data_IF_626096852693
#
_entry.id   IF_626096852693
#
_cell.length_a   1.000
_cell.length_b   1.000
_cell.length_c   1.000
_cell.angle_alpha   90.00
_cell.angle_beta   90.00
_cell.angle_gamma   90.00
#
_symmetry.space_group_name_H-M   'P 1'
#
loop_
_entity.id
_entity.type
_entity.pdbx_description
1 polymer ?
#
# COMPACT_ATOMS: atom_id res chain seq x y z
N UNK A 1 10.17 -13.16 -17.02
CA UNK A 1 9.20 -12.97 -16.84
C UNK A 1 9.64 -12.31 -14.99
N UNK A 2 8.79 -11.22 -14.59
CA UNK A 2 9.23 -10.59 -13.24
C UNK A 2 8.61 -11.69 -12.18
N UNK A 3 9.78 -11.97 -11.30
CA UNK A 3 9.22 -12.86 -9.73
C UNK A 3 8.81 -11.62 -8.79
N UNK A 4 7.22 -11.48 -8.67
CA UNK A 4 7.30 -10.70 -6.99
C UNK A 4 7.21 -11.26 -5.58
N UNK A 5 7.98 -10.93 -4.66
CA UNK A 5 8.16 -11.50 -3.69
C UNK A 5 7.50 -10.93 -2.65
N UNK A 6 6.32 -11.69 -1.28
CA UNK A 6 6.01 -11.08 -0.67
C UNK A 6 4.92 -11.92 -0.54
N UNK A 7 3.24 -11.12 0.11
CA UNK A 7 2.41 -12.15 0.53
C UNK A 7 1.32 -10.75 0.59
N UNK A 8 0.17 -11.70 0.41
CA UNK A 8 -1.06 -10.94 -0.23
C UNK A 8 -1.97 -10.01 1.10
N UNK A 9 -1.38 -10.35 1.76
CA UNK A 9 -1.84 -9.35 3.41
C UNK A 9 -1.29 -7.95 3.43
N UNK A 10 0.06 -8.00 2.81
CA UNK A 10 0.91 -6.69 2.48
C UNK A 10 0.14 -5.90 1.66
N UNK A 11 -0.23 -4.73 2.08
CA UNK A 11 -0.51 -3.60 1.11
C UNK A 11 0.02 -3.16 -0.31
N UNK A 12 1.68 -2.66 0.97
CA UNK A 12 2.68 -2.40 -0.07
C UNK A 12 2.76 -3.59 -1.55
N UNK A 13 2.86 -5.04 -1.15
CA UNK A 13 2.99 -6.10 -1.78
C UNK A 13 1.44 -5.37 -2.84
N UNK A 14 0.26 -5.50 -2.65
CA UNK A 14 -0.91 -5.05 -3.65
C UNK A 14 -0.73 -3.72 -4.48
N UNK A 15 -0.54 -2.88 -3.82
CA UNK A 15 0.56 -1.72 -4.98
C UNK A 15 1.06 -2.58 -5.86
N UNK A 16 2.05 -3.38 -5.72
CA UNK A 16 2.89 -3.81 -7.30
C UNK A 16 2.11 -4.78 -7.80
N UNK A 17 1.46 -5.31 -6.90
CA UNK A 17 0.46 -6.91 -7.80
C UNK A 17 -0.81 -5.67 -8.52
N UNK A 18 -1.04 -4.82 -8.20
CA UNK A 18 -2.28 -4.40 -8.87
C UNK A 18 -1.78 -3.83 -10.10
N UNK A 19 -0.36 -2.84 -10.19
CA UNK A 19 0.25 -2.40 -10.94
C UNK A 19 0.70 -3.28 -12.29
N UNK A 20 1.12 -4.37 -12.05
CA UNK A 20 1.51 -5.19 -12.59
C UNK A 20 0.13 -5.87 -13.59
N UNK A 21 -1.21 -6.18 -12.75
CA UNK A 21 -2.35 -6.88 -13.40
C UNK A 21 -2.93 -5.49 -14.25
N UNK A 22 -2.78 -4.33 -14.21
CA UNK A 22 -3.21 -3.46 -14.74
C UNK A 22 -2.40 -3.09 -16.04
N UNK A 23 -1.49 -3.34 -16.15
CA UNK A 23 -0.48 -2.88 -17.13
C UNK A 23 -0.23 -4.14 -17.80
N UNK A 24 -1.26 -5.36 -17.63
CA UNK A 24 -1.07 -6.50 -18.14
C UNK A 24 0.32 -7.48 -18.27
N UNK A 25 0.91 -7.15 -17.06
CA UNK A 25 2.61 -7.69 -17.40
C UNK A 25 2.69 -9.08 -16.80
N UNK A 26 3.16 -9.75 -17.68
CA UNK A 26 3.04 -11.48 -16.95
C UNK A 26 3.94 -11.62 -15.65
N UNK A 27 3.52 -11.76 -14.84
CA UNK A 27 4.54 -12.42 -13.55
C UNK A 27 4.22 -13.58 -12.63
N UNK A 28 4.93 -13.98 -12.07
CA UNK A 28 4.99 -15.30 -10.86
C UNK A 28 4.77 -14.89 -9.65
N UNK A 29 4.19 -15.35 -8.77
CA UNK A 29 4.39 -14.87 -7.42
C UNK A 29 4.98 -15.84 -6.68
N UNK A 30 6.02 -15.24 -5.56
CA UNK A 30 6.69 -15.87 -4.72
C UNK A 30 6.21 -15.69 -3.28
N UNK A 31 5.93 -16.14 -2.88
CA UNK A 31 5.29 -16.23 -1.17
C UNK A 31 6.51 -16.11 -0.16
N UNK A 32 6.81 -14.79 0.45
CA UNK A 32 7.72 -14.91 1.31
C UNK A 32 8.00 -13.52 2.77
N UNK A 33 7.42 -14.48 3.67
CA UNK A 33 7.05 -13.25 4.86
C UNK A 33 8.67 -12.91 4.96
N UNK A 34 8.39 -11.25 6.14
CA UNK A 34 9.41 -10.30 5.97
C UNK A 34 10.58 -10.88 7.11
N UNK A 35 10.13 -11.98 8.42
CA UNK A 35 11.40 -12.55 8.99
C UNK A 35 12.05 -13.79 8.32
N UNK A 36 12.58 -13.82 6.84
CA UNK A 36 12.85 -14.86 6.03
C UNK A 36 14.20 -14.36 5.73
N UNK A 37 15.26 -14.90 6.00
CA UNK A 37 16.54 -14.32 5.50
C UNK A 37 16.92 -14.45 4.10
N UNK A 38 15.90 -15.16 3.65
CA UNK A 38 15.94 -15.19 1.90
C UNK A 38 15.60 -14.19 1.40
N UNK A 39 14.65 -13.19 2.07
CA UNK A 39 14.24 -12.03 1.77
C UNK A 39 15.15 -10.88 1.45
N UNK A 40 15.92 -11.37 2.14
CA UNK A 40 17.42 -10.07 1.91
C UNK A 40 18.36 -10.23 1.15
N UNK A 41 18.16 -11.07 0.30
CA UNK A 41 18.92 -11.87 -1.40
C UNK A 41 18.12 -10.84 -2.02
N UNK A 42 16.55 -10.50 -1.72
CA UNK A 42 16.06 -9.93 -2.93
C UNK A 42 15.79 -8.18 -2.41
N UNK A 43 15.65 -7.56 -0.68
CA UNK A 43 15.23 -6.99 -0.44
C UNK A 43 16.48 -6.75 0.73
N UNK A 44 17.09 -5.54 0.53
CA UNK A 44 18.03 -5.44 1.45
C UNK A 44 17.72 -4.60 2.74
N UNK A 45 16.81 -4.40 2.79
CA UNK A 45 16.00 -3.82 3.90
C UNK A 45 14.89 -5.19 4.54
N UNK A 46 14.82 -6.21 4.09
CA UNK A 46 14.12 -7.08 4.77
C UNK A 46 12.61 -6.93 5.00
N UNK A 47 11.95 -5.97 3.81
CA UNK A 47 10.94 -5.89 3.37
C UNK A 47 10.41 -6.50 2.19
N UNK A 48 8.76 -6.05 1.87
CA UNK A 48 8.13 -6.71 0.85
C UNK A 48 7.39 -5.25 0.57
N UNK A 49 7.18 -5.12 -0.63
CA UNK A 49 7.46 -6.15 -1.62
C UNK A 49 8.88 -5.94 -2.47
N UNK A 50 9.05 -7.07 -2.91
CA UNK A 50 10.70 -6.51 -3.63
C UNK A 50 10.18 -7.94 -5.28
N UNK A 51 10.55 -7.36 -6.29
CA UNK A 51 10.72 -8.09 -7.16
C UNK A 51 12.21 -8.52 -7.92
N UNK A 52 12.33 -9.55 -8.76
CA UNK A 52 13.20 -9.90 -9.62
C UNK A 52 12.67 -9.55 -11.20
N UNK A 53 13.57 -9.06 -11.98
CA UNK A 53 13.15 -9.35 -13.35
C UNK A 53 14.20 -10.09 -13.64
N UNK A 54 13.16 -10.32 -15.11
CA UNK A 54 14.21 -11.57 -16.14
C UNK A 54 15.30 -11.31 -16.17
N UNK A 55 16.21 -10.27 -16.14
CA UNK A 55 17.24 -10.06 -16.24
C UNK A 55 18.04 -10.51 -15.01
N UNK A 56 17.35 -11.02 -13.76
CA UNK A 56 17.84 -11.47 -12.91
C UNK A 56 18.22 -9.87 -11.77
N UNK A 57 17.66 -8.95 -11.96
CA UNK A 57 18.11 -7.57 -11.20
C UNK A 57 17.31 -7.55 -9.90
N UNK A 58 17.40 -7.40 -8.98
CA UNK A 58 16.19 -7.24 -7.33
C UNK A 58 15.98 -5.81 -7.34
N UNK A 59 14.94 -5.88 -7.16
CA UNK A 59 14.53 -3.98 -6.75
C UNK A 59 13.43 -4.54 -5.25
N UNK A 60 13.20 -3.05 -4.52
CA UNK A 60 12.62 -3.36 -3.39
C UNK A 60 12.32 -1.54 -3.45
N UNK A 61 10.97 -0.99 -2.33
CA UNK A 61 10.81 -0.13 -2.09
C UNK A 61 9.26 -0.32 -3.32
N UNK A 62 8.15 -0.16 -2.99
CA UNK A 62 6.45 0.12 -4.17
C UNK A 62 7.36 0.96 -4.83
N UNK A 63 7.80 2.19 -4.55
CA UNK A 63 7.40 3.13 -5.26
C UNK A 63 8.36 3.08 -6.50
N UNK A 64 9.44 2.54 -5.97
CA UNK A 64 10.33 2.32 -7.03
C UNK A 64 10.15 1.38 -7.99
N UNK A 65 9.48 0.39 -7.55
CA UNK A 65 9.08 -1.25 -8.07
C UNK A 65 7.79 -0.46 -9.15
N UNK A 66 7.15 0.66 -8.92
CA UNK A 66 6.35 0.87 -9.70
C UNK A 66 6.74 2.14 -11.11
N UNK A 67 7.73 2.78 -10.26
CA UNK A 67 8.44 3.77 -11.24
C UNK A 67 9.05 3.22 -12.20
N UNK A 68 9.94 1.62 -12.18
CA UNK A 68 10.68 0.91 -12.88
C UNK A 68 9.53 -0.42 -13.50
N UNK A 69 8.67 -0.55 -13.36
CA UNK A 69 7.43 -0.84 -14.21
C UNK A 69 6.70 0.20 -15.40
N UNK A 70 6.58 1.45 -14.61
CA UNK A 70 6.34 2.65 -15.72
C UNK A 70 7.39 2.91 -16.78
N UNK A 71 8.62 2.84 -16.61
CA UNK A 71 9.33 3.08 -17.05
C UNK A 71 9.76 1.50 -18.16
N UNK A 72 9.92 0.39 -18.22
CA UNK A 72 10.14 -0.87 -18.28
C UNK A 72 9.11 -1.08 -19.21
N UNK A 73 7.77 -0.86 -19.00
CA UNK A 73 6.55 -1.32 -19.58
C UNK A 73 5.63 -0.02 -20.07
N UNK A 74 6.28 0.94 -21.20
CA UNK A 74 5.31 1.77 -21.01
C UNK A 74 3.84 1.75 -22.49
N UNK A 75 3.77 0.69 -22.18
CA UNK A 75 1.93 0.53 -23.32
C UNK A 75 1.25 0.83 -22.62
N UNK A 76 0.66 0.42 -21.50
CA UNK A 76 -0.30 0.95 -20.61
C UNK A 76 0.01 2.07 -19.95
N UNK A 77 -0.01 3.29 -19.50
CA UNK A 77 0.59 4.15 -18.66
C UNK A 77 -0.02 4.47 -17.66
N UNK A 78 0.54 4.46 -16.59
CA UNK A 78 -0.24 5.06 -15.19
C UNK A 78 0.13 6.29 -14.45
N UNK A 79 0.79 6.75 -15.30
CA UNK A 79 1.14 8.90 -15.26
C UNK A 79 1.29 9.33 -16.38
N UNK A 80 0.86 10.03 -16.56
CA UNK A 80 0.50 11.42 -17.56
C UNK A 80 1.87 11.34 -18.64
N UNK A 81 1.76 12.20 -19.37
CA UNK A 81 2.89 12.34 -19.88
C UNK A 81 3.87 13.88 -19.24
N UNK A 82 3.05 14.95 -19.24
CA UNK A 82 3.30 16.12 -18.43
C UNK A 82 4.27 15.70 -17.40
N UNK A 83 5.75 16.30 -17.15
CA UNK A 83 6.53 15.96 -15.93
C UNK A 83 6.13 16.96 -15.05
N UNK A 84 4.74 17.94 -15.17
CA UNK A 84 4.56 18.65 -13.57
C UNK A 84 3.60 17.43 -13.28
N UNK A 85 2.55 17.04 -13.97
CA UNK A 85 1.35 16.10 -13.99
C UNK A 85 1.97 14.77 -13.43
N UNK A 86 3.08 14.02 -13.68
CA UNK A 86 3.80 12.42 -13.05
C UNK A 86 4.38 13.64 -11.84
N UNK A 87 4.94 14.50 -11.62
CA UNK A 87 5.24 14.92 -9.57
C UNK A 87 3.96 15.51 -9.06
N UNK A 88 2.97 15.73 -9.52
CA UNK A 88 1.58 15.80 -8.54
C UNK A 88 1.16 14.49 -8.82
N UNK A 89 1.10 13.42 -8.99
CA UNK A 89 1.16 11.48 -8.90
C UNK A 89 2.14 11.45 -8.23
N UNK A 90 3.16 11.52 -8.32
CA UNK A 90 4.22 11.03 -6.90
C UNK A 90 3.64 11.55 -6.04
N UNK A 91 3.79 13.38 -5.84
CA UNK A 91 3.82 13.84 -4.88
C UNK A 91 2.55 13.23 -3.81
N UNK A 92 0.97 12.81 -4.69
CA UNK A 92 -0.27 12.48 -3.64
C UNK A 92 0.51 10.61 -2.94
N UNK A 93 1.19 10.36 -3.56
CA UNK A 93 1.99 8.94 -3.50
C UNK A 93 2.75 9.36 -2.17
N UNK A 94 3.24 10.36 -2.38
CA UNK A 94 4.38 10.32 -1.32
C UNK A 94 3.78 10.90 0.36
N UNK A 95 2.84 11.61 -0.19
CA UNK A 95 1.60 12.00 1.01
C UNK A 95 1.03 11.43 1.86
N UNK A 96 0.12 10.10 1.13
CA UNK A 96 -0.16 9.00 1.35
C UNK A 96 0.56 8.34 1.62
N UNK A 97 1.40 7.78 2.15
CA UNK A 97 2.67 7.21 2.42
C UNK A 97 3.30 7.73 3.52
N UNK A 98 3.74 8.96 3.57
CA UNK A 98 4.55 9.80 4.70
C UNK A 98 3.56 10.04 5.84
N UNK A 99 2.51 10.73 5.21
CA UNK A 99 1.38 11.61 6.27
C UNK A 99 0.22 10.46 6.57
N UNK A 100 -0.60 9.07 6.18
CA UNK A 100 -1.37 8.45 6.05
C UNK A 100 -0.95 6.70 6.46
N UNK A 101 0.03 6.18 5.48
CA UNK A 101 0.21 5.01 6.08
C UNK A 101 0.93 4.08 6.93
N UNK A 102 2.29 4.90 7.33
CA UNK A 102 3.50 4.96 7.98
C UNK A 102 2.93 5.61 9.28
N UNK A 103 2.52 6.51 9.47
CA UNK A 103 1.33 6.79 10.99
C UNK A 103 0.19 5.88 11.32
N UNK A 104 -0.24 5.24 10.63
CA UNK A 104 -1.27 4.71 10.31
C UNK A 104 -1.23 2.66 10.80
N UNK A 105 0.31 2.42 10.07
CA UNK A 105 0.63 1.44 10.43
C UNK A 105 1.16 0.89 12.04
N UNK A 106 1.67 2.06 12.37
CA UNK A 106 2.18 1.85 13.66
C UNK A 106 1.06 1.89 15.11
N UNK A 107 -0.36 1.46 14.18
CA UNK A 107 -1.17 0.81 15.21
C UNK A 107 -1.02 -0.54 15.02
N UNK A 108 -1.05 -0.54 13.78
CA UNK A 108 -1.12 -2.53 13.71
C UNK A 108 -0.65 -3.31 14.95
N UNK A 109 0.15 -3.34 15.47
CA UNK A 109 0.11 -4.42 16.61
C UNK A 109 -0.98 -4.36 17.44
N UNK A 110 -1.74 -3.22 17.35
CA UNK A 110 -2.78 -3.22 18.51
C UNK A 110 -4.09 -3.73 18.13
N UNK A 111 -4.43 -3.46 16.38
CA UNK A 111 -5.27 -4.37 15.96
C UNK A 111 -5.47 -5.68 16.02
N UNK A 112 -4.16 -6.20 15.45
CA UNK A 112 -4.05 -8.08 15.73
C UNK A 112 -4.12 -8.57 16.76
N UNK A 113 -3.35 -7.48 18.19
CA UNK A 113 -3.41 -8.18 19.03
C UNK A 113 -5.08 -7.82 20.20
N UNK A 114 -5.78 -6.80 19.41
CA UNK A 114 -7.21 -6.99 20.30
C UNK A 114 -7.44 -5.96 21.16
N UNK A 115 -5.93 -4.87 21.21
CA UNK A 115 -5.41 -4.22 22.69
C UNK A 115 -5.94 -2.35 21.97
N UNK A 116 -5.95 -1.87 22.98
CA UNK A 116 -6.10 0.19 22.98
C UNK A 116 -4.56 -0.01 22.85
N UNK A 117 -3.68 1.04 21.65
CA UNK A 117 -2.86 1.83 21.33
C UNK A 117 -2.87 2.77 22.70
N UNK A 118 -1.57 3.03 23.52
CA UNK A 118 -1.05 4.21 24.05
C UNK A 118 -1.80 5.90 23.51
N UNK A 119 -2.52 6.05 24.19
CA UNK A 119 -3.24 8.14 24.35
C UNK A 119 -1.91 8.63 23.55
N UNK A 120 -0.82 8.42 24.09
CA UNK A 120 0.47 9.31 23.70
C UNK A 120 0.56 8.62 22.22
N UNK A 121 0.32 7.62 21.82
CA UNK A 121 0.70 6.90 20.09
C UNK A 121 -0.77 7.58 19.29
N UNK A 122 -1.51 7.28 19.93
CA UNK A 122 -2.76 7.75 19.12
C UNK A 122 -2.65 9.33 18.90
N UNK A 123 -2.27 10.31 19.94
CA UNK A 123 -2.17 11.25 19.38
C UNK A 123 -1.18 12.05 18.52
N UNK A 124 -0.10 11.37 18.64
CA UNK A 124 1.22 11.32 17.62
C UNK A 124 0.64 10.83 16.28
N UNK A 125 0.00 9.90 15.85
CA UNK A 125 -0.49 9.65 15.33
C UNK A 125 -1.84 10.57 14.12
N UNK A 126 -2.43 10.54 14.82
CA UNK A 126 -4.01 11.42 14.58
C UNK A 126 -3.17 13.12 14.25
N UNK A 127 -1.89 13.70 15.46
CA UNK A 127 -1.55 15.00 14.46
C UNK A 127 -0.50 14.50 12.86
N UNK A 128 -0.48 13.66 12.56
CA UNK A 128 0.85 13.34 11.41
C UNK A 128 -0.82 13.11 10.30
N UNK A 129 -1.80 12.14 10.41
CA UNK A 129 -3.22 12.38 9.45
C UNK A 129 -3.21 13.56 9.35
N UNK A 130 -3.97 14.59 10.44
CA UNK A 130 -4.17 15.88 10.42
C UNK A 130 -3.29 16.71 9.69
N UNK A 131 -2.32 16.80 9.32
CA UNK A 131 -1.33 17.70 8.66
C UNK A 131 -1.39 17.05 7.03
N UNK A 132 -1.83 15.11 6.62
CA UNK A 132 -1.80 14.87 5.57
C UNK A 132 -3.15 15.63 4.61
N UNK A 133 -4.59 15.66 5.57
CA UNK A 133 -5.49 15.65 5.11
C UNK A 133 -5.59 17.32 4.01
N UNK A 134 -5.41 18.45 4.76
CA UNK A 134 -5.53 19.69 3.73
C UNK A 134 -4.28 19.07 2.75
N UNK A 135 -3.29 18.69 2.83
CA UNK A 135 -2.47 18.19 1.00
C UNK A 135 -3.45 17.87 0.28
N UNK A 136 -3.83 16.70 1.07
CA UNK A 136 -4.69 16.04 -0.28
C UNK A 136 -6.18 16.65 -0.57
N UNK A 137 -6.82 17.17 0.36
CA UNK A 137 -7.96 17.80 -0.24
C UNK A 137 -7.64 18.97 -1.55
N UNK A 138 -6.35 19.66 -1.34
CA UNK A 138 -5.80 20.41 -2.28
C UNK A 138 -5.59 19.79 -3.84
N UNK A 139 -4.67 18.51 -3.47
CA UNK A 139 -4.24 18.07 -4.62
C UNK A 139 -5.08 16.85 -5.42
N UNK A 140 -5.74 16.37 -4.24
CA UNK A 140 -6.63 15.02 -4.87
C UNK A 140 -8.37 16.20 -5.80
N UNK A 141 -8.53 16.12 -7.25
CA UNK A 141 -9.51 16.11 -7.70
C UNK A 141 -11.01 15.10 -8.05
N UNK A 142 -10.41 13.93 -7.67
CA UNK A 142 -11.72 12.90 -7.73
C UNK A 142 -12.08 13.02 -9.25
N UNK A 143 -12.11 13.47 -10.20
CA UNK A 143 -12.91 13.63 -11.65
C UNK A 143 -12.63 12.83 -12.57
N UNK A 144 -13.00 11.29 -12.33
CA UNK A 144 -13.42 10.69 -11.84
C UNK A 144 -12.13 10.38 -10.98
N UNK A 145 -10.70 10.15 -10.90
CA UNK A 145 -9.83 10.14 -10.56
C UNK A 145 -9.39 10.52 -9.65
N UNK A 146 -8.09 10.46 -9.08
CA UNK A 146 -7.64 11.60 -7.66
C UNK A 146 -6.88 12.18 -8.28
N UNK A 147 -6.25 12.17 -9.31
CA UNK A 147 -5.16 13.35 -10.08
C UNK A 147 -5.76 14.08 -11.61
N UNK A 148 -7.30 13.37 -11.57
CA UNK A 148 -8.14 13.77 -12.66
C UNK A 148 -8.64 12.96 -13.41
N UNK A 149 -8.65 12.73 -14.64
CA UNK A 149 -9.14 12.36 -16.09
C UNK A 149 -8.88 10.84 -16.03
N UNK A 150 -7.85 10.29 -15.73
CA UNK A 150 -7.03 8.88 -16.41
C UNK A 150 -7.22 8.14 -14.46
N UNK A 151 -6.85 6.71 -14.46
CA UNK A 151 -6.81 6.24 -13.08
C UNK A 151 -5.06 6.71 -13.15
N UNK A 152 -4.22 6.65 -12.35
CA UNK A 152 -2.70 7.29 -12.41
C UNK A 152 -2.66 6.36 -10.90
N UNK A 153 -0.91 5.62 -10.99
CA UNK A 153 -0.77 5.36 -10.16
C UNK A 153 -0.54 5.59 -8.63
N UNK A 154 -1.05 7.21 -8.58
CA UNK A 154 -1.75 7.37 -6.97
C UNK A 154 -3.02 6.78 -7.22
N UNK A 155 -4.31 6.61 -7.49
CA UNK A 155 -5.52 5.84 -7.19
C UNK A 155 -4.95 4.36 -6.46
N UNK A 156 -3.64 3.68 -7.44
CA UNK A 156 -3.51 2.52 -7.27
C UNK A 156 -3.07 2.28 -5.54
N UNK A 157 -2.23 3.13 -5.15
CA UNK A 157 -1.18 3.60 -3.94
C UNK A 157 -2.49 4.33 -2.61
N UNK A 158 -2.99 4.98 -2.96
CA UNK A 158 -3.69 5.54 -2.15
C UNK A 158 -5.04 4.76 -1.70
N UNK A 159 -5.61 3.54 -2.62
CA UNK A 159 -6.36 2.76 -2.36
C UNK A 159 -6.09 2.00 -1.65
N UNK A 160 -4.30 1.51 -1.43
CA UNK A 160 -4.23 0.23 -0.69
C UNK A 160 -3.63 1.06 0.60
N UNK A 161 -2.81 1.82 0.74
CA UNK A 161 -2.98 2.84 1.63
C UNK A 161 -4.43 3.03 2.42
N UNK A 162 -5.08 3.04 2.18
CA UNK A 162 -6.80 3.24 2.52
C UNK A 162 -6.95 1.69 3.23
N UNK A 163 -6.80 0.79 3.41
CA UNK A 163 -6.62 0.01 3.42
C UNK A 163 -6.39 -0.58 5.31
N UNK A 164 -5.00 0.04 5.29
CA UNK A 164 -4.31 0.37 6.40
C UNK A 164 -5.17 1.59 7.18
N UNK A 165 -5.54 2.93 6.63
CA UNK A 165 -5.85 3.86 7.15
C UNK A 165 -7.35 3.44 7.81
N UNK A 166 -8.12 2.68 7.02
CA UNK A 166 -9.46 2.27 7.65
C UNK A 166 -9.61 1.22 8.92
N UNK A 167 -8.79 0.34 8.34
CA UNK A 167 -8.16 -1.19 9.52
C UNK A 167 -7.78 -0.34 10.98
N UNK A 168 -6.54 0.56 11.19
CA UNK A 168 -6.18 0.68 11.89
C UNK A 168 -6.96 2.56 12.36
N UNK A 169 -7.03 3.18 11.88
CA UNK A 169 -7.32 4.48 12.65
C UNK A 169 -8.41 4.62 13.09
N UNK A 170 -9.75 4.25 11.85
CA UNK A 170 -10.96 3.71 12.43
C UNK A 170 -11.00 3.21 13.83
N UNK A 171 -10.43 2.02 13.71
CA UNK A 171 -11.03 1.61 14.82
C UNK A 171 -9.96 1.90 16.35
N UNK A 172 -8.49 2.32 16.27
CA UNK A 172 -7.72 3.06 17.12
C UNK A 172 -8.05 3.81 17.98
N UNK A 173 -8.30 4.82 16.75
CA UNK A 173 -8.63 6.32 17.65
C UNK A 173 -10.27 6.64 17.19
N UNK A 174 -11.56 5.92 16.87
CA UNK A 174 -12.33 6.11 16.74
C UNK A 174 -12.49 7.69 15.63
N UNK A 175 -12.20 7.58 14.22
CA UNK A 175 -11.72 8.77 13.41
C UNK A 175 -12.21 8.24 12.28
N UNK A 176 -13.03 8.71 11.38
CA UNK A 176 -13.25 8.65 10.00
C UNK A 176 -12.53 9.26 8.92
N UNK A 177 -11.52 8.79 8.82
CA UNK A 177 -10.20 9.70 8.48
C UNK A 177 -10.83 10.20 6.79
N UNK A 178 -11.26 9.56 6.13
CA UNK A 178 -11.48 9.14 4.69
C UNK A 178 -12.43 9.90 4.44
N UNK A 179 -13.65 10.58 5.65
CA UNK A 179 -14.78 11.37 5.41
C UNK A 179 -13.96 13.01 6.06
N UNK A 180 -12.94 13.25 5.77
CA UNK A 180 -12.19 14.49 5.86
C UNK A 180 -11.76 15.02 4.79
N UNK A 181 -12.03 14.52 3.59
CA UNK A 181 -11.28 14.09 2.39
C UNK A 181 -12.60 13.77 1.60
N UNK A 182 -13.19 15.39 0.91
CA UNK A 182 -14.30 15.46 0.10
C UNK A 182 -14.19 14.20 -1.49
N UNK A 183 -14.62 13.50 -1.18
CA UNK A 183 -15.07 12.52 -2.44
C UNK A 183 -13.80 11.02 -2.31
N UNK A 184 -13.38 11.37 -1.64
CA UNK A 184 -12.28 10.08 -1.06
C UNK A 184 -13.24 8.44 -0.85
N UNK A 185 -14.11 8.88 0.06
CA UNK A 185 -14.50 7.76 -0.24
C UNK A 185 -15.68 7.22 -1.49
N UNK A 186 -16.02 7.83 -1.72
CA UNK A 186 -17.21 7.54 -2.87
C UNK A 186 -16.11 6.69 -3.91
N UNK A 187 -14.68 7.70 -4.71
CA UNK A 187 -13.70 6.95 -4.48
C UNK A 187 -13.24 5.81 -4.66
N UNK A 188 -12.73 5.24 -3.20
CA UNK A 188 -12.40 4.34 -2.85
C UNK A 188 -13.38 3.39 -3.06
N UNK A 189 -14.36 3.35 -2.90
CA UNK A 189 -15.26 2.59 -2.94
C UNK A 189 -15.87 1.92 -4.47
N UNK A 190 -15.19 3.05 -5.83
CA UNK A 190 -15.50 2.82 -7.10
C UNK A 190 -14.27 1.99 -7.03
N UNK A 191 -13.22 2.24 -6.58
CA UNK A 191 -11.57 1.53 -6.49
C UNK A 191 -11.77 -0.07 -5.77
N UNK A 192 -12.47 -0.37 -4.91
CA UNK A 192 -12.54 -1.82 -4.14
C UNK A 192 -13.92 -2.22 -5.28
N UNK A 193 -13.98 -1.87 -6.64
CA UNK A 193 -15.37 -2.46 -7.13
C UNK A 193 -14.90 -2.88 -8.59
N UNK A 194 -13.63 -2.43 -9.12
CA UNK A 194 -12.85 -3.04 -9.94
C UNK A 194 -12.25 -4.18 -9.64
N UNK A 195 -12.38 -5.08 -10.90
CA UNK A 195 -12.25 -5.98 -11.17
C UNK A 195 -11.09 -6.52 -10.49
N UNK A 196 -9.39 -6.39 -11.21
CA UNK A 196 -8.48 -6.04 -10.25
C UNK A 196 -8.73 -6.06 -8.69
N UNK A 197 -9.00 -5.32 -8.21
CA UNK A 197 -9.00 -4.85 -6.99
C UNK A 197 -10.22 -5.86 -6.05
N UNK A 198 -11.02 -6.21 -6.11
CA UNK A 198 -11.48 -7.50 -5.99
C UNK A 198 -11.14 -8.89 -6.24
N UNK A 199 -10.04 -9.25 -7.42
CA UNK A 199 -8.61 -10.07 -7.14
C UNK A 199 -8.19 -10.30 -6.10
N UNK A 200 -7.19 -9.32 -5.88
CA UNK A 200 -6.61 -8.74 -4.89
C UNK A 200 -7.16 -9.03 -3.66
N UNK A 201 -8.12 -8.36 -3.11
CA UNK A 201 -8.99 -8.78 -2.00
C UNK A 201 -8.96 -10.26 -2.04
N UNK A 202 -9.72 -11.14 -2.87
CA UNK A 202 -9.91 -12.31 -2.48
C UNK A 202 -8.67 -13.19 -2.42
N UNK A 203 -7.26 -12.73 -2.58
CA UNK A 203 -6.16 -13.31 -2.37
C UNK A 203 -5.81 -13.11 -1.39
N UNK A 204 -5.85 -11.76 -0.61
CA UNK A 204 -5.42 -11.28 0.66
C UNK A 204 -6.43 -11.90 1.68
N UNK A 205 -7.99 -12.43 1.56
CA UNK A 205 -8.92 -12.94 2.31
C UNK A 205 -8.05 -14.83 2.73
N UNK A 206 -7.67 -15.13 1.39
CA UNK A 206 -7.31 -16.41 1.41
C UNK A 206 -5.79 -16.53 2.19
N UNK A 207 -4.96 -15.38 2.05
CA UNK A 207 -3.73 -15.71 2.51
C UNK A 207 -3.71 -15.20 4.37
N UNK A 208 -4.86 -14.79 4.36
CA UNK A 208 -5.15 -14.09 5.90
C UNK A 208 -4.80 -15.45 6.78
N UNK A 209 -5.47 -16.46 7.04
CA UNK A 209 -5.34 -17.72 8.11
C UNK A 209 -3.67 -17.78 8.28
N UNK A 210 -2.72 -18.15 7.21
CA UNK A 210 -1.40 -18.13 6.65
C UNK A 210 -1.04 -17.18 7.89
N UNK A 211 -0.98 -16.08 7.21
CA UNK A 211 -0.56 -14.79 7.39
C UNK A 211 -0.73 -14.61 9.60
N UNK A 212 -1.93 -14.72 9.70
CA UNK A 212 -1.85 -14.78 11.31
C UNK A 212 -1.17 -15.77 12.15
N UNK A 213 -1.03 -17.17 11.74
CA UNK A 213 -0.47 -18.09 11.93
C UNK A 213 1.02 -17.35 11.95
N UNK A 214 1.50 -16.95 11.24
CA UNK A 214 2.95 -16.61 11.28
C UNK A 214 3.17 -15.35 12.23
N UNK A 215 2.32 -14.42 12.26
CA UNK A 215 2.36 -13.30 13.36
C UNK A 215 2.28 -13.72 14.88
N UNK A 216 1.47 -14.58 14.89
CA UNK A 216 1.33 -15.58 16.28
C UNK A 216 2.37 -16.07 16.56
N UNK A 217 3.37 -16.59 15.07
CA UNK A 217 4.73 -17.00 16.10
C UNK A 217 6.07 -16.23 16.37
N UNK A 218 5.57 -15.14 15.76
CA UNK A 218 6.81 -14.39 15.84
C UNK A 218 6.33 -12.43 17.69
N UNK A 219 5.05 -12.93 17.52
CA UNK A 219 4.80 -12.56 18.80
C UNK A 219 5.28 -13.56 20.03
N UNK A 220 5.14 -14.72 20.05
CA UNK A 220 5.47 -15.86 20.64
C UNK A 220 7.17 -15.59 20.53
N UNK A 221 7.77 -15.99 19.94
CA UNK A 221 9.42 -15.93 20.22
C UNK A 221 9.98 -14.07 20.10
N UNK A 222 8.91 -13.31 20.76
CA UNK A 222 9.51 -11.81 21.12
C UNK A 222 9.55 -11.39 22.60
N UNK A 223 8.73 -12.56 23.68
CA UNK A 223 8.62 -12.83 24.68
C UNK A 223 9.86 -13.44 25.06
N UNK A 224 10.61 -12.24 26.29
CA UNK A 224 11.13 -13.01 27.11
C UNK A 224 11.02 -13.86 27.74
N UNK A 225 12.07 -15.09 27.69
CA UNK A 225 11.87 -16.22 28.88
C UNK A 225 12.21 -15.97 30.12
#
# INVERSE_FOLDING_TARGET
>A
MITLHGFPTSNYYNIVKHALLYKEIPFQEYLIFTDNDKLLTVSPVGKVPAITTDEGVTLSESSVICDFIEEAYPDIPLYPESATERAIVRQIMKIAELYFELPSRRLIPYVFSGTQAPDTLKQEVRQVLARGIPALNQLCQFSPWIAGKALTMADIYMHYVNVVVIGCASTQLDWDVLAEIPGMKEWNKTMSQSDIAQKIEADRVANMPEFMTHIKAQIQAAQPK
#
